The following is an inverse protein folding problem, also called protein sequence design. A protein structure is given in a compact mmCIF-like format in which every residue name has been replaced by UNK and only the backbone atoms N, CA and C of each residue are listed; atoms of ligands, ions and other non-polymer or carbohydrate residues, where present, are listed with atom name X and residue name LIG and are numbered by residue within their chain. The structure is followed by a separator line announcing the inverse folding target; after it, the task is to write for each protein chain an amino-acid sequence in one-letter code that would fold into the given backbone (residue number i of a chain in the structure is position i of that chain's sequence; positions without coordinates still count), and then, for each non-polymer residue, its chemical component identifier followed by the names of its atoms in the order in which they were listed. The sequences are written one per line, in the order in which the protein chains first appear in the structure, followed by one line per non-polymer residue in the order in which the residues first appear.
data_IF_866379804128
#
_entry.id   IF_866379804128
#
_cell.length_a   1.000
_cell.length_b   1.000
_cell.length_c   1.000
_cell.angle_alpha   90.00
_cell.angle_beta   90.00
_cell.angle_gamma   90.00
#
_symmetry.space_group_name_H-M   'P 1'
#
loop_
_entity.id
_entity.type
_entity.pdbx_description
1 polymer ?
#
# COMPACT_ATOMS: atom_id res chain seq x y z
N UNK A 1 11.70 10.59 -10.38
CA UNK A 1 10.64 9.80 -11.04
C UNK A 1 11.32 8.57 -10.32
N UNK A 2 10.67 7.40 -9.73
CA UNK A 2 11.41 6.39 -9.74
C UNK A 2 11.44 5.36 -11.42
N UNK A 3 12.64 4.80 -11.27
CA UNK A 3 12.89 4.19 -12.34
C UNK A 3 11.78 2.67 -12.19
N UNK A 4 11.46 2.08 -13.38
CA UNK A 4 10.91 0.54 -13.14
C UNK A 4 11.35 -0.38 -12.67
N UNK A 5 12.71 -0.63 -12.58
CA UNK A 5 13.90 -1.34 -11.87
C UNK A 5 13.23 -1.03 -10.02
N UNK A 6 13.40 0.36 -9.92
CA UNK A 6 13.30 0.33 -8.76
C UNK A 6 12.24 -0.28 -8.55
N UNK A 7 10.64 -0.07 -8.92
CA UNK A 7 9.33 -0.51 -8.65
C UNK A 7 9.25 -2.01 -8.58
N UNK A 8 10.33 -2.73 -9.14
CA UNK A 8 10.27 -3.93 -9.47
C UNK A 8 11.40 -4.53 -8.10
N UNK A 9 12.11 -4.00 -8.14
CA UNK A 9 12.87 -4.40 -6.30
C UNK A 9 12.10 -4.35 -5.70
N UNK A 10 11.55 -3.42 -4.99
CA UNK A 10 10.87 -3.05 -4.17
C UNK A 10 9.18 -4.31 -4.35
N UNK A 11 8.44 -4.50 -5.14
CA UNK A 11 7.42 -5.34 -5.43
C UNK A 11 8.22 -6.90 -5.70
N UNK A 12 9.58 -6.93 -5.54
CA UNK A 12 9.96 -8.46 -5.32
C UNK A 12 10.19 -8.85 -3.73
N UNK A 13 10.77 -7.61 -3.19
CA UNK A 13 11.35 -7.26 -1.86
C UNK A 13 9.49 -7.92 -0.99
N UNK A 14 8.76 -7.29 -1.52
CA UNK A 14 7.04 -7.20 -1.04
C UNK A 14 6.57 -8.94 -0.63
N UNK A 15 7.17 -9.27 -1.62
CA UNK A 15 7.00 -10.88 -1.55
C UNK A 15 8.09 -11.71 -0.96
N UNK A 16 8.62 -11.05 -0.44
CA UNK A 16 10.02 -12.12 0.90
C UNK A 16 9.29 -12.89 1.60
N UNK A 17 9.58 -13.88 2.07
CA UNK A 17 9.17 -14.57 3.07
C UNK A 17 9.49 -14.35 4.64
N UNK A 18 10.05 -13.31 4.67
CA UNK A 18 10.70 -12.16 5.91
C UNK A 18 9.86 -11.38 5.77
N UNK A 19 9.04 -10.89 7.14
CA UNK A 19 8.09 -9.89 7.29
C UNK A 19 8.84 -8.42 7.51
N UNK A 20 10.30 -8.51 8.04
CA UNK A 20 11.12 -7.42 7.96
C UNK A 20 11.34 -6.75 6.93
N UNK A 21 11.84 -7.95 5.90
CA UNK A 21 11.83 -7.38 4.76
C UNK A 21 10.69 -6.53 3.86
N UNK A 22 9.79 -7.26 4.67
CA UNK A 22 8.73 -6.76 3.75
C UNK A 22 7.93 -5.16 4.39
N UNK A 23 8.11 -4.99 5.34
CA UNK A 23 8.19 -3.72 6.19
C UNK A 23 9.44 -2.46 5.62
N UNK A 24 10.42 -3.03 4.83
CA UNK A 24 11.49 -2.38 4.89
C UNK A 24 10.95 -1.59 3.31
N UNK A 25 10.43 -2.91 2.64
CA UNK A 25 9.97 -2.60 1.40
C UNK A 25 8.84 -1.96 1.18
N UNK A 26 8.21 -2.28 1.97
CA UNK A 26 6.82 -0.67 2.36
C UNK A 26 7.59 0.46 2.60
N UNK A 27 8.48 0.48 3.81
CA UNK A 27 8.78 2.26 4.01
C UNK A 27 9.30 2.53 2.59
N UNK A 28 10.21 1.87 1.76
CA UNK A 28 11.25 2.50 0.86
C UNK A 28 10.16 3.13 -0.28
N UNK A 29 9.37 2.19 -0.53
CA UNK A 29 8.06 2.36 -1.60
C UNK A 29 7.75 3.79 -1.51
N UNK A 30 7.50 4.46 0.06
CA UNK A 30 6.75 5.28 0.15
C UNK A 30 7.22 6.47 0.85
N UNK A 31 8.58 6.46 1.06
CA UNK A 31 9.85 7.32 1.70
C UNK A 31 9.48 8.71 0.52
N UNK A 32 9.90 8.29 -0.65
CA UNK A 32 9.81 9.71 -1.62
C UNK A 32 8.71 10.02 -2.00
N UNK A 33 7.59 9.54 -1.66
CA UNK A 33 6.27 9.97 -2.15
C UNK A 33 5.98 10.89 -0.87
N UNK A 34 6.44 10.78 0.39
CA UNK A 34 6.13 11.51 1.57
C UNK A 34 7.02 12.75 1.97
N UNK A 35 8.15 12.48 1.42
CA UNK A 35 9.65 13.90 1.51
C UNK A 35 9.38 15.11 1.50
N UNK A 36 9.06 14.87 -0.16
CA UNK A 36 9.00 16.02 -0.97
C UNK A 36 8.19 16.64 -1.89
N UNK A 37 6.45 16.23 -0.91
CA UNK A 37 5.09 16.94 -1.56
C UNK A 37 4.98 16.47 -3.24
N UNK A 38 6.01 15.68 -3.56
CA UNK A 38 5.77 15.03 -5.51
C UNK A 38 5.61 13.74 -4.98
N UNK A 39 4.82 13.06 -5.95
CA UNK A 39 4.95 11.96 -6.05
C UNK A 39 5.95 11.29 -7.50
N UNK A 40 6.44 10.77 -7.22
CA UNK A 40 7.69 9.77 -8.82
C UNK A 40 6.52 8.93 -9.26
N UNK A 41 5.47 8.68 -8.61
CA UNK A 41 5.22 7.23 -9.48
C UNK A 41 4.36 7.68 -10.89
N UNK A 42 4.66 6.65 -11.88
CA UNK A 42 3.35 7.17 -12.87
C UNK A 42 2.40 6.01 -12.60
N UNK A 43 1.53 5.93 -13.14
CA UNK A 43 -0.12 5.30 -12.99
C UNK A 43 0.13 3.66 -12.40
N UNK A 44 1.10 2.90 -14.28
CA UNK A 44 1.27 1.63 -14.31
C UNK A 44 2.67 1.43 -13.05
N UNK A 45 3.26 1.94 -12.40
CA UNK A 45 3.91 2.03 -11.05
C UNK A 45 3.08 1.91 -9.88
N UNK A 46 2.53 2.86 -9.56
CA UNK A 46 1.58 3.06 -8.78
C UNK A 46 0.63 1.47 -8.60
N UNK A 47 -0.11 1.02 -9.71
CA UNK A 47 -0.85 0.02 -9.53
C UNK A 47 0.18 -0.83 -9.03
N UNK A 48 1.19 -1.25 -9.83
CA UNK A 48 2.15 -2.36 -9.43
C UNK A 48 2.75 -2.01 -8.17
N UNK A 49 2.99 -1.39 -7.62
CA UNK A 49 3.32 -1.27 -5.76
C UNK A 49 1.92 -1.34 -5.21
N UNK A 50 1.02 -0.48 -5.42
CA UNK A 50 -0.57 -0.69 -4.81
C UNK A 50 -0.07 -2.39 -4.73
N UNK A 51 -0.85 -3.07 -5.88
CA UNK A 51 -1.16 -4.56 -5.91
C UNK A 51 0.29 -5.52 -4.98
N UNK A 52 0.98 -5.04 -4.95
CA UNK A 52 1.93 -5.78 -4.26
C UNK A 52 2.10 -5.67 -2.81
N UNK A 53 1.77 -4.91 -2.14
CA UNK A 53 1.30 -4.23 -1.00
C UNK A 53 0.10 -4.91 -0.28
N UNK A 54 -1.01 -4.88 -1.10
CA UNK A 54 -2.24 -5.20 -0.54
C UNK A 54 -1.66 -7.45 -0.77
N UNK A 55 -0.87 -7.70 -1.97
CA UNK A 55 -0.55 -9.19 -1.56
C UNK A 55 0.40 -9.31 -0.95
N UNK A 56 1.00 -8.46 -0.10
CA UNK A 56 2.22 -8.77 1.23
C UNK A 56 0.98 -8.85 2.46
N UNK A 57 0.17 -7.59 2.38
CA UNK A 57 -0.79 -7.70 3.17
C UNK A 57 -1.36 -8.58 3.92
N UNK A 58 -2.29 -9.65 2.69
CA UNK A 58 -3.09 -10.54 2.99
C UNK A 58 -2.09 -11.43 3.83
N UNK A 59 -1.06 -11.81 3.25
CA UNK A 59 0.07 -12.74 4.20
C UNK A 59 0.84 -12.21 5.51
N UNK A 60 0.65 -11.10 5.61
CA UNK A 60 1.46 -10.80 6.71
C UNK A 60 0.56 -11.00 7.86
N UNK A 61 1.40 -11.40 9.02
CA UNK A 61 0.95 -11.77 10.46
C UNK A 61 2.15 -11.24 11.23
N UNK A 62 2.88 -10.92 10.87
CA UNK A 62 4.21 -9.52 12.14
C UNK A 62 3.19 -8.37 12.12
N UNK A 63 2.87 -7.93 13.07
CA UNK A 63 2.42 -6.84 13.49
C UNK A 63 3.02 -5.73 13.29
N UNK A 64 4.13 -5.33 13.23
CA UNK A 64 4.85 -4.17 13.00
C UNK A 64 4.96 -3.94 11.34
N UNK A 65 5.31 -5.15 10.60
CA UNK A 65 5.53 -5.33 9.11
C UNK A 65 4.32 -4.71 8.86
N UNK A 66 2.91 -5.70 9.00
CA UNK A 66 1.69 -4.94 9.15
C UNK A 66 1.66 -3.27 9.32
N UNK A 67 1.67 -3.10 9.74
CA UNK A 67 1.57 -1.44 10.17
C UNK A 67 2.84 -0.67 8.92
N UNK A 68 3.66 -1.49 8.66
CA UNK A 68 4.21 -0.37 7.47
C UNK A 68 3.43 -0.33 6.26
N UNK A 69 3.17 -1.73 5.88
CA UNK A 69 2.70 -2.27 4.64
C UNK A 69 0.93 -1.63 4.75
N UNK A 70 0.57 -1.29 5.60
CA UNK A 70 -0.53 -0.37 6.06
C UNK A 70 -0.51 1.23 5.95
N UNK A 71 0.62 1.83 6.18
CA UNK A 71 1.28 2.73 6.76
C UNK A 71 1.22 3.59 4.92
N UNK A 72 2.37 2.39 4.28
CA UNK A 72 2.74 2.51 2.51
C UNK A 72 1.03 2.57 1.89
N UNK A 73 0.53 1.90 2.01
CA UNK A 73 -0.90 2.06 1.30
C UNK A 73 -1.62 3.23 1.42
N UNK A 74 -1.99 3.36 2.62
CA UNK A 74 -2.89 4.88 3.24
C UNK A 74 -1.84 6.08 2.84
N UNK A 75 -0.25 6.17 2.51
CA UNK A 75 0.21 6.69 1.55
C UNK A 75 0.02 7.00 0.29
N UNK A 76 -0.06 6.46 -0.28
CA UNK A 76 -0.66 5.89 -1.76
C UNK A 76 -2.21 6.17 -1.88
N UNK A 77 -3.06 6.04 -1.08
CA UNK A 77 -4.05 6.60 -1.42
C UNK A 77 -4.35 7.84 -1.34
N UNK A 78 -3.68 8.45 0.31
CA UNK A 78 -3.79 10.06 0.29
C UNK A 78 -3.29 10.88 -0.50
N UNK A 79 -2.60 9.84 -1.81
CA UNK A 79 -1.68 10.86 -3.02
C UNK A 79 -2.66 10.53 -4.17
N UNK A 80 -4.01 9.73 -3.76
CA UNK A 80 -4.90 9.11 -5.13
C UNK A 80 -4.14 8.27 -6.30
N UNK A 81 -3.04 7.68 -5.64
CA UNK A 81 -1.86 6.70 -6.41
C UNK A 81 -2.59 5.33 -6.66
N UNK A 82 -3.71 5.15 -5.47
CA UNK A 82 -3.77 3.54 -5.67
C UNK A 82 -5.12 3.18 -5.96
N UNK A 83 -5.06 2.39 -7.26
CA UNK A 83 -6.29 2.21 -7.92
C UNK A 83 -7.39 1.28 -6.96
N UNK A 84 -8.64 2.26 -6.97
CA UNK A 84 -9.77 1.87 -6.08
C UNK A 84 -9.88 0.02 -5.98
N UNK A 85 -9.87 -0.38 -7.50
CA UNK A 85 -9.87 -1.93 -7.05
C UNK A 85 -8.89 -2.63 -5.47
N UNK A 86 -7.62 -2.13 -5.72
CA UNK A 86 -7.26 -2.34 -4.84
C UNK A 86 -6.96 -2.12 -3.51
N UNK A 87 -7.86 -0.75 -3.37
CA UNK A 87 -8.01 -0.28 -2.07
C UNK A 87 -9.28 -1.12 -1.46
N UNK A 88 -10.28 -1.59 -2.17
CA UNK A 88 -11.10 -2.78 -1.91
C UNK A 88 -10.87 -3.97 -1.33
N UNK A 89 -9.53 -4.30 -2.08
CA UNK A 89 -9.27 -5.46 -1.71
C UNK A 89 -8.43 -5.34 -0.14
N UNK A 90 -7.82 -4.12 -0.40
CA UNK A 90 -7.58 -4.31 1.09
C UNK A 90 -8.18 -3.90 2.50
N UNK A 91 -9.08 -3.33 2.07
CA UNK A 91 -10.15 -3.21 3.00
C UNK A 91 -10.89 -4.77 3.56
N UNK A 92 -10.72 -5.75 2.62
CA UNK A 92 -11.65 -6.75 2.72
C UNK A 92 -10.98 -7.47 3.11
N UNK A 93 -9.11 -7.28 3.99
CA UNK A 93 -8.50 -8.17 4.38
C UNK A 93 -9.01 -7.88 6.05
N UNK A 94 -9.16 -8.89 6.99
CA UNK A 94 -9.20 -9.44 8.03
C UNK A 94 -8.23 -8.36 9.17
N UNK A 95 -8.94 -7.47 9.77
CA UNK A 95 -7.60 -6.68 10.46
C UNK A 95 -7.53 -7.61 12.27
N UNK A 96 -6.21 -7.33 12.81
CA UNK A 96 -6.59 -8.53 14.16
C UNK A 96 -7.45 -7.49 15.41
N UNK A 97 -7.53 -8.18 16.50
CA UNK A 97 -8.56 -7.07 17.20
C UNK A 97 -8.14 -6.20 18.63
N UNK A 98 -6.59 -6.08 18.12
CA UNK A 98 -5.59 -4.69 18.52
C UNK A 98 -4.88 -4.50 17.16
N UNK A 99 -5.37 -3.56 16.33
CA UNK A 99 -4.51 -3.12 15.20
C UNK A 99 -3.54 -2.27 15.49
N UNK A 100 -1.98 -1.97 15.43
CA UNK A 100 -0.97 -1.14 15.50
C UNK A 100 -1.28 -0.27 14.38
N UNK A 101 -1.93 -0.29 13.15
CA UNK A 101 -2.10 -0.09 11.95
C UNK A 101 -3.69 1.07 11.94
N UNK A 102 -4.16 0.76 13.13
CA UNK A 102 -5.74 1.29 13.13
C UNK A 102 -5.96 2.87 12.52
N UNK A 103 -5.27 4.02 12.81
CA UNK A 103 -4.88 4.94 12.34
C UNK A 103 -4.79 4.95 10.52
N UNK A 104 -3.89 4.43 9.92
CA UNK A 104 -3.95 4.15 8.91
C UNK A 104 -5.40 3.73 8.21
N UNK A 105 -5.79 2.41 8.52
CA UNK A 105 -6.86 2.28 8.30
C UNK A 105 -8.17 3.22 8.19
N UNK A 106 -7.91 3.94 9.21
CA UNK A 106 -9.21 5.30 9.31
C UNK A 106 -8.69 5.79 7.78
N UNK A 107 -7.72 6.41 7.14
CA UNK A 107 -7.64 7.07 6.23
C UNK A 107 -7.96 6.17 4.91
N UNK A 108 -7.64 5.07 5.19
CA UNK A 108 -8.49 4.18 3.71
C UNK A 108 -9.69 4.35 3.22
N UNK A 109 -10.62 3.97 4.86
CA UNK A 109 -11.51 3.51 4.93
C UNK A 109 -12.77 5.26 4.49
N UNK A 110 -11.63 6.50 5.23
CA UNK A 110 -11.97 7.75 4.51
C UNK A 110 -12.01 8.41 3.12
N UNK A 111 -11.10 7.82 2.51
CA UNK A 111 -10.65 8.20 0.92
C UNK A 111 -11.87 6.91 0.22
N UNK A 112 -12.09 6.20 0.80
CA UNK A 112 -12.79 5.04 -0.01
C UNK A 112 -14.63 5.31 -0.28
N UNK A 113 -14.62 5.51 1.06
CA UNK A 113 -16.31 6.45 1.11
C UNK A 113 -16.44 7.67 0.62
N UNK A 114 -15.22 8.70 0.22
CA UNK A 114 -14.95 9.92 -1.00
C UNK A 114 -15.25 9.44 -2.09
N UNK A 115 -14.66 8.07 -2.44
CA UNK A 115 -14.41 7.73 -4.08
C UNK A 115 -15.13 6.18 -3.97
N UNK A 116 -16.20 6.09 -4.84
CA UNK A 116 -17.26 5.28 -4.87
C UNK A 116 -16.78 4.43 -5.89
N UNK A 117 -16.05 3.05 -5.10
CA UNK A 117 -15.32 1.92 -6.12
C UNK A 117 -16.77 1.46 -7.05
N UNK A 118 -16.46 1.78 -8.26
CA UNK A 118 -17.82 1.24 -8.84
C UNK A 118 -17.54 0.21 -9.65
N UNK A 119 -18.01 -1.08 -9.15
CA UNK A 119 -17.35 -2.58 -9.62
C UNK A 119 -17.61 -2.98 -11.70
N UNK A 120 -17.73 -1.75 -11.71
CA UNK A 120 -18.19 -1.73 -13.56
C UNK A 120 -17.30 -0.85 -14.22
N UNK A 121 -16.42 -0.18 -13.65
CA UNK A 121 -15.52 0.69 -14.56
C UNK A 121 -13.87 0.35 -13.93
N UNK A 122 -13.26 -0.42 -14.32
CA UNK A 122 -11.92 -0.70 -14.54
C UNK A 122 -11.68 -1.08 -16.21
#
# INVERSE_FOLDING_TARGET
MYNDADVEAYAARLRSADSAARALAADDATDGVSDWGRHSYTAPQADRITRALVDALVVESDDSAREAIVNALATLVGWDLAPGSEVARALAVPRPGRDSAAAYWQGIEEWARRHPINPGRD
#
